data_IF_100840794488
#
_entry.id   IF_100840794488
#
_cell.length_a   1.000
_cell.length_b   1.000
_cell.length_c   1.000
_cell.angle_alpha   90.00
_cell.angle_beta   90.00
_cell.angle_gamma   90.00
#
_symmetry.space_group_name_H-M   'P 1'
#
loop_
_entity.id
_entity.type
_entity.pdbx_description
1 polymer ?
#
# COMPACT_ATOMS: atom_id res chain seq x y z
N UNK A 1 96.14 -13.82 -5.20
CA UNK A 1 95.70 -12.73 -5.43
C UNK A 1 94.76 -12.66 -6.41
N UNK A 2 93.82 -11.74 -6.80
CA UNK A 2 92.69 -11.82 -7.74
C UNK A 2 92.21 -12.87 -8.06
N UNK A 3 90.58 -12.77 -7.81
CA UNK A 3 89.53 -11.27 -7.96
C UNK A 3 89.12 -11.60 -9.13
N UNK A 4 87.15 -11.33 -8.77
CA UNK A 4 85.96 -11.09 -9.43
C UNK A 4 85.74 -12.38 -10.05
N UNK A 5 84.21 -13.31 -10.16
CA UNK A 5 82.99 -12.68 -10.49
C UNK A 5 81.89 -13.82 -10.12
N UNK A 6 81.49 -13.19 -9.02
CA UNK A 6 79.85 -14.16 -8.97
C UNK A 6 78.55 -12.93 -8.83
N UNK A 7 77.39 -12.81 -9.99
CA UNK A 7 76.77 -11.94 -10.04
C UNK A 7 75.39 -12.48 -9.27
N UNK A 8 74.80 -11.17 -7.99
CA UNK A 8 73.94 -11.44 -7.43
C UNK A 8 72.95 -9.87 -7.41
N UNK A 9 71.87 -10.28 -8.75
CA UNK A 9 70.94 -9.27 -9.51
C UNK A 9 69.51 -9.21 -7.72
N UNK A 10 70.24 -8.13 -7.49
CA UNK A 10 68.87 -7.32 -6.29
C UNK A 10 68.08 -5.97 -7.30
N UNK A 11 67.05 -6.88 -7.53
CA UNK A 11 66.07 -6.12 -7.95
C UNK A 11 65.13 -4.93 -6.93
N UNK A 12 65.35 -3.51 -6.73
CA UNK A 12 64.58 -2.98 -5.91
C UNK A 12 63.84 -2.46 -6.69
N UNK A 13 62.77 -2.78 -6.64
CA UNK A 13 60.95 -2.21 -7.10
C UNK A 13 61.04 -0.77 -5.83
N UNK A 14 61.23 0.22 -6.42
CA UNK A 14 61.08 1.83 -5.45
C UNK A 14 59.06 1.12 -5.54
N UNK A 15 58.62 1.26 -4.45
CA UNK A 15 56.98 1.50 -3.62
C UNK A 15 57.12 3.03 -3.94
N UNK A 16 56.84 4.05 -5.17
CA UNK A 16 55.67 5.19 -5.38
C UNK A 16 54.17 5.26 -4.71
N UNK A 17 54.37 5.37 -3.34
CA UNK A 17 52.70 5.77 -2.14
C UNK A 17 52.87 7.57 -2.86
N UNK A 18 51.80 7.24 -3.82
CA UNK A 18 51.18 8.53 -4.10
C UNK A 18 50.22 7.97 -3.01
N UNK A 19 49.78 9.18 -1.75
CA UNK A 19 48.96 9.05 -0.66
C UNK A 19 47.41 10.09 -1.34
N UNK A 20 46.76 9.89 -2.29
CA UNK A 20 45.54 10.05 -2.38
C UNK A 20 44.58 10.31 -1.22
N UNK A 21 44.72 11.69 -0.16
CA UNK A 21 43.82 11.95 0.50
C UNK A 21 42.47 12.23 -0.14
N UNK A 22 41.33 10.97 -0.03
CA UNK A 22 40.36 11.00 -0.15
C UNK A 22 39.78 11.88 0.82
N UNK A 23 39.43 13.71 0.62
CA UNK A 23 38.90 13.91 1.77
C UNK A 23 37.49 13.46 1.67
N UNK A 24 36.72 12.54 2.87
CA UNK A 24 35.47 12.35 3.04
C UNK A 24 34.79 13.65 3.58
N UNK A 25 34.00 13.94 2.40
CA UNK A 25 32.86 14.81 2.99
C UNK A 25 31.67 14.28 3.47
N UNK A 26 31.53 14.77 4.53
CA UNK A 26 30.97 14.08 5.90
C UNK A 26 29.44 13.97 4.97
N UNK A 27 29.04 12.56 5.05
CA UNK A 27 27.43 11.85 4.43
C UNK A 27 26.54 12.96 4.97
N UNK A 28 25.45 13.55 4.22
CA UNK A 28 24.37 14.43 4.84
C UNK A 28 23.72 13.05 6.17
N UNK A 29 23.27 13.84 6.88
CA UNK A 29 22.39 13.64 8.04
C UNK A 29 21.15 13.05 7.29
N UNK A 30 21.38 11.79 7.39
CA UNK A 30 19.78 11.28 6.54
C UNK A 30 19.11 10.77 7.65
N UNK A 31 17.76 11.37 8.02
CA UNK A 31 16.15 11.58 8.83
C UNK A 31 15.20 10.56 8.27
N UNK A 32 14.77 9.27 8.63
CA UNK A 32 13.96 8.83 8.29
C UNK A 32 12.56 8.94 9.19
N UNK A 33 11.57 8.99 8.63
CA UNK A 33 10.29 9.83 8.94
C UNK A 33 8.55 8.91 8.89
N UNK A 34 8.47 8.08 9.60
CA UNK A 34 6.96 7.35 8.99
C UNK A 34 5.93 8.04 9.32
N UNK A 35 4.62 8.12 8.35
CA UNK A 35 3.52 8.96 8.50
C UNK A 35 2.38 7.80 8.21
N UNK A 36 1.32 7.64 8.62
CA UNK A 36 0.15 6.87 8.35
C UNK A 36 -0.66 7.81 7.21
N UNK A 37 -1.06 6.94 6.20
CA UNK A 37 -1.98 7.83 5.33
C UNK A 37 -3.29 8.22 6.06
N UNK A 38 -3.28 9.81 5.34
CA UNK A 38 -4.06 10.49 6.06
C UNK A 38 -4.17 11.28 7.12
N UNK A 39 -2.76 11.01 7.64
CA UNK A 39 -2.24 11.62 8.65
C UNK A 39 -1.77 12.94 8.58
N UNK A 40 -1.23 13.83 9.37
CA UNK A 40 -0.30 14.88 9.70
C UNK A 40 1.44 14.70 9.47
N UNK A 41 2.05 14.86 9.25
CA UNK A 41 3.51 14.51 9.33
C UNK A 41 4.22 15.70 9.62
N UNK A 42 5.57 16.03 10.21
CA UNK A 42 6.35 16.78 9.85
C UNK A 42 7.47 16.09 9.84
N UNK A 43 8.00 17.25 8.55
CA UNK A 43 10.09 16.29 8.04
C UNK A 43 10.86 17.47 8.57
N UNK A 44 11.14 16.71 9.88
CA UNK A 44 12.25 17.69 10.98
C UNK A 44 13.21 18.47 9.77
N UNK A 45 13.54 19.89 9.74
CA UNK A 45 14.79 19.97 8.95
C UNK A 45 14.85 21.57 9.99
N UNK A 46 16.47 21.60 10.73
CA UNK A 46 16.68 22.74 11.55
C UNK A 46 18.46 22.92 11.20
N UNK A 47 18.31 23.90 11.50
CA UNK A 47 19.98 24.59 11.94
C UNK A 47 20.60 23.85 12.94
N UNK A 48 21.89 23.51 12.32
CA UNK A 48 22.33 22.64 14.00
C UNK A 48 23.64 24.24 13.99
N UNK A 49 22.93 24.49 15.66
CA UNK A 49 23.39 25.88 16.41
C UNK A 49 24.96 25.40 16.19
N UNK A 50 26.06 26.00 15.22
CA UNK A 50 27.02 26.82 16.06
C UNK A 50 27.31 27.78 15.83
N UNK A 51 27.46 28.54 17.57
CA UNK A 51 28.06 29.44 17.43
C UNK A 51 29.27 30.67 16.79
N UNK A 52 27.91 31.66 15.57
CA UNK A 52 28.81 32.56 15.68
C UNK A 52 27.74 34.11 15.87
N UNK A 53 27.88 34.62 16.87
CA UNK A 53 27.83 35.98 16.67
C UNK A 53 28.06 36.68 15.68
N UNK A 54 27.39 36.78 14.20
CA UNK A 54 28.12 37.68 13.65
C UNK A 54 26.93 38.21 12.60
N UNK A 55 26.86 39.43 12.83
CA UNK A 55 26.07 40.82 12.25
C UNK A 55 25.32 40.83 10.70
N UNK A 56 24.13 40.97 11.26
CA UNK A 56 23.22 41.63 10.33
C UNK A 56 22.10 40.47 10.14
N UNK A 57 20.47 40.66 10.12
CA UNK A 57 19.92 39.94 9.36
C UNK A 57 20.05 39.59 8.15
N UNK A 58 20.61 38.35 8.40
CA UNK A 58 20.90 37.57 6.50
C UNK A 58 19.33 36.73 6.58
N UNK A 59 18.86 37.09 5.46
CA UNK A 59 17.39 36.83 5.25
C UNK A 59 17.39 34.96 4.88
N UNK A 60 17.29 34.07 6.02
CA UNK A 60 16.97 32.86 5.49
C UNK A 60 17.06 32.22 4.64
N UNK A 61 16.91 31.51 3.75
CA UNK A 61 16.21 31.06 2.59
C UNK A 61 16.21 29.38 2.81
N UNK A 62 14.63 28.76 2.83
CA UNK A 62 14.54 27.71 2.64
C UNK A 62 13.56 27.38 1.70
N UNK A 63 14.48 26.49 0.85
CA UNK A 63 13.56 25.44 0.17
C UNK A 63 13.55 24.00 0.39
N UNK A 64 12.63 23.48 -0.05
CA UNK A 64 12.02 22.18 0.06
C UNK A 64 11.45 21.54 -1.31
N UNK A 65 12.20 20.13 -1.49
CA UNK A 65 12.04 19.39 -3.02
C UNK A 65 12.03 17.96 -2.23
N UNK A 66 11.06 17.27 -3.49
CA UNK A 66 11.16 16.07 -3.38
C UNK A 66 12.02 15.74 -4.53
N UNK A 67 12.69 14.70 -4.10
CA UNK A 67 13.92 14.20 -4.90
C UNK A 67 13.57 12.82 -5.56
N UNK A 68 13.37 12.89 -6.48
CA UNK A 68 13.73 11.90 -7.93
C UNK A 68 15.00 11.51 -8.30
N UNK A 69 14.68 9.74 -8.59
CA UNK A 69 16.21 9.10 -9.16
C UNK A 69 16.77 9.64 -9.96
N UNK A 70 15.97 10.67 -11.29
CA UNK A 70 16.11 11.53 -12.19
C UNK A 70 16.47 13.34 -11.86
N UNK A 71 17.29 14.11 -10.92
CA UNK A 71 17.56 15.41 -10.52
C UNK A 71 16.62 16.22 -11.61
N UNK A 72 16.64 15.77 -12.84
CA UNK A 72 15.80 16.80 -13.78
C UNK A 72 14.26 16.32 -13.70
N UNK A 73 13.95 15.20 -12.73
CA UNK A 73 12.61 15.49 -12.40
C UNK A 73 12.16 15.31 -10.82
N UNK A 74 12.92 16.32 -10.01
CA UNK A 74 12.46 16.87 -8.83
C UNK A 74 11.76 17.60 -8.96
N UNK A 75 10.71 17.62 -8.11
CA UNK A 75 9.50 18.36 -7.57
C UNK A 75 9.78 19.59 -6.44
N UNK A 76 9.68 20.83 -6.99
CA UNK A 76 9.58 21.69 -5.37
C UNK A 76 8.24 21.27 -4.75
N UNK A 77 8.43 21.92 -3.68
CA UNK A 77 7.47 21.27 -2.49
C UNK A 77 6.89 22.58 -1.94
N UNK A 78 8.04 23.25 -1.55
CA UNK A 78 7.79 24.76 -0.51
C UNK A 78 9.25 25.76 -0.92
N UNK A 79 9.09 26.68 -0.84
CA UNK A 79 10.17 27.82 -0.89
C UNK A 79 10.20 28.72 0.12
N UNK A 80 10.88 29.55 0.87
CA UNK A 80 10.50 30.63 1.54
C UNK A 80 11.88 31.15 1.80
N UNK A 81 11.46 33.20 1.09
CA UNK A 81 12.40 33.85 1.53
C UNK A 81 11.89 35.05 2.33
N UNK A 82 12.22 35.01 3.58
CA UNK A 82 11.43 36.17 4.78
C UNK A 82 10.09 35.74 4.62
N UNK A 83 9.18 36.69 4.84
CA UNK A 83 8.17 36.64 4.83
C UNK A 83 7.28 36.40 3.39
N UNK A 84 7.98 35.99 1.92
CA UNK A 84 7.35 35.11 1.23
C UNK A 84 7.80 33.59 1.02
N UNK A 85 6.73 33.36 0.97
CA UNK A 85 6.04 31.30 0.87
C UNK A 85 5.87 31.40 -0.34
N UNK A 86 6.08 30.32 -0.80
CA UNK A 86 5.04 29.25 -1.98
C UNK A 86 5.66 28.25 -1.89
N UNK A 87 4.13 27.22 -2.04
CA UNK A 87 4.36 26.07 -2.59
C UNK A 87 3.81 25.63 -4.12
N UNK A 88 3.67 24.80 -4.27
CA UNK A 88 4.01 24.12 -5.54
C UNK A 88 3.29 22.83 -5.90
N UNK A 89 2.23 22.59 -7.30
CA UNK A 89 2.22 21.36 -7.59
C UNK A 89 0.79 20.52 -6.40
N UNK A 90 1.16 19.34 -6.65
CA UNK A 90 0.21 18.99 -5.54
C UNK A 90 0.06 19.21 -4.38
N UNK A 91 1.27 19.87 -3.88
CA UNK A 91 1.52 20.06 -2.29
C UNK A 91 0.68 21.51 -1.92
N UNK A 92 0.28 22.32 -2.95
CA UNK A 92 -0.27 23.27 -2.67
C UNK A 92 -1.57 22.93 -1.80
N UNK A 93 -1.63 24.32 -0.57
CA UNK A 93 -2.53 24.05 0.19
C UNK A 93 -2.52 22.95 1.45
N UNK A 94 -1.43 22.26 0.97
CA UNK A 94 -1.28 21.15 2.18
C UNK A 94 0.17 20.99 2.93
N UNK A 95 0.86 21.81 2.76
CA UNK A 95 2.53 22.14 2.95
C UNK A 95 2.51 23.46 3.62
N UNK A 96 3.27 23.15 5.00
CA UNK A 96 3.34 24.63 5.76
C UNK A 96 4.72 24.20 6.63
N UNK A 97 5.47 25.59 6.49
CA UNK A 97 6.50 25.68 7.49
C UNK A 97 6.03 25.40 8.95
N UNK A 98 7.24 24.69 9.77
CA UNK A 98 6.51 24.50 11.19
C UNK A 98 7.24 26.09 11.99
N UNK A 99 6.34 27.45 12.38
CA UNK A 99 6.85 28.22 12.98
C UNK A 99 7.10 28.29 14.11
N UNK A 100 7.95 28.14 14.60
CA UNK A 100 8.43 27.00 16.39
C UNK A 100 9.31 28.73 16.79
N UNK A 101 10.48 28.39 15.78
CA UNK A 101 11.43 29.83 15.94
C UNK A 101 12.07 30.11 14.74
N UNK A 102 12.86 31.17 14.38
CA UNK A 102 13.66 31.51 13.25
C UNK A 102 14.46 30.69 12.87
N UNK A 103 14.69 29.53 13.48
CA UNK A 103 16.01 28.61 12.86
C UNK A 103 15.33 27.03 12.83
N UNK A 104 14.19 27.29 12.62
CA UNK A 104 12.80 25.74 12.41
C UNK A 104 12.57 25.74 11.24
N UNK A 105 13.21 25.13 10.22
CA UNK A 105 12.73 24.53 8.96
C UNK A 105 11.92 23.92 8.36
N UNK A 106 10.95 23.10 9.51
CA UNK A 106 10.54 21.69 9.44
C UNK A 106 9.07 22.37 8.45
N UNK A 107 9.13 21.26 7.38
CA UNK A 107 7.64 20.61 6.98
C UNK A 107 6.79 20.26 7.72
N UNK A 108 5.81 20.89 7.61
CA UNK A 108 4.36 20.13 7.69
C UNK A 108 3.88 19.88 6.50
N UNK A 109 3.13 18.55 6.30
CA UNK A 109 2.24 18.38 5.79
C UNK A 109 1.13 17.59 5.94
N UNK A 110 0.35 17.84 5.84
CA UNK A 110 -1.35 17.31 6.07
C UNK A 110 -1.84 15.85 4.73
N UNK A 111 -3.01 15.53 5.26
CA UNK A 111 -3.69 14.67 4.89
C UNK A 111 -2.37 14.02 3.68
N UNK A 112 -1.79 12.89 3.94
CA UNK A 112 -0.32 12.28 3.76
C UNK A 112 -1.07 11.40 2.40
N UNK A 113 -0.80 11.30 1.39
CA UNK A 113 -0.76 10.27 0.23
C UNK A 113 -0.15 9.56 0.01
N UNK A 114 -0.59 8.29 -0.77
CA UNK A 114 0.94 6.99 -0.98
C UNK A 114 1.85 7.61 -1.91
N UNK A 115 1.69 8.34 -2.71
CA UNK A 115 2.11 9.41 -3.60
C UNK A 115 3.03 10.50 -2.88
N UNK A 116 2.86 10.79 -1.70
CA UNK A 116 3.71 11.51 -1.25
C UNK A 116 4.88 10.98 -0.39
N UNK A 117 5.05 9.38 -0.77
CA UNK A 117 6.01 8.17 0.05
C UNK A 117 7.53 9.24 -1.04
N UNK A 118 8.57 9.12 -0.36
CA UNK A 118 9.73 9.38 -0.99
C UNK A 118 10.86 10.16 -0.38
N UNK A 119 12.00 10.45 -0.98
CA UNK A 119 13.03 11.32 -0.70
C UNK A 119 12.78 12.79 -0.13
N UNK A 120 12.81 13.48 0.40
CA UNK A 120 12.92 14.82 0.36
C UNK A 120 14.22 15.36 0.92
N UNK A 121 14.25 16.88 0.13
CA UNK A 121 15.50 17.47 0.36
C UNK A 121 15.37 19.17 1.28
N UNK A 122 15.81 19.24 2.33
CA UNK A 122 15.65 20.63 2.50
C UNK A 122 16.74 21.07 2.31
N UNK A 123 16.76 22.45 1.94
CA UNK A 123 17.87 23.29 1.53
C UNK A 123 18.03 24.27 2.13
N UNK A 124 18.55 25.18 3.83
CA UNK A 124 18.64 26.27 4.28
C UNK A 124 19.98 26.78 3.79
N UNK A 125 19.63 27.96 3.16
CA UNK A 125 20.34 28.78 2.57
C UNK A 125 21.10 30.08 3.79
N UNK A 126 21.70 30.25 4.43
CA UNK A 126 22.08 31.50 5.20
C UNK A 126 23.67 32.11 5.17
N UNK A 127 23.63 33.23 4.42
CA UNK A 127 24.91 34.03 3.99
C UNK A 127 25.61 33.06 3.18
N UNK A 128 26.44 32.51 3.73
CA UNK A 128 27.94 31.62 3.17
C UNK A 128 27.57 30.07 3.20
N UNK A 129 26.78 30.20 4.30
CA UNK A 129 26.41 28.29 4.72
C UNK A 129 25.52 27.98 4.32
N UNK A 130 25.07 26.85 3.54
CA UNK A 130 24.35 25.91 3.34
C UNK A 130 24.14 24.40 4.08
N UNK A 131 22.96 24.70 4.56
CA UNK A 131 22.65 23.02 5.18
C UNK A 131 21.64 22.29 4.23
N UNK A 132 22.19 21.26 3.98
CA UNK A 132 21.30 20.19 2.61
C UNK A 132 20.54 19.05 4.20
N UNK A 133 19.83 18.69 4.26
CA UNK A 133 19.41 17.39 5.00
C UNK A 133 18.61 16.51 4.00
N UNK A 134 18.86 15.28 3.76
CA UNK A 134 17.70 14.56 3.13
C UNK A 134 17.19 13.65 4.05
N UNK A 135 15.46 13.48 4.15
CA UNK A 135 14.90 12.99 4.40
C UNK A 135 13.88 11.66 3.85
N UNK A 136 13.36 10.82 4.04
CA UNK A 136 13.14 9.58 3.60
C UNK A 136 11.47 9.62 4.61
N UNK A 137 10.44 9.95 3.71
CA UNK A 137 9.46 9.64 4.18
C UNK A 137 8.63 8.43 3.78
N UNK A 138 8.83 7.56 4.76
CA UNK A 138 7.72 6.21 4.40
C UNK A 138 6.42 6.15 4.70
N UNK A 139 5.54 6.25 3.91
CA UNK A 139 4.30 5.86 4.19
C UNK A 139 3.50 4.91 4.86
N UNK A 140 3.32 4.23 6.52
CA UNK A 140 2.89 3.36 6.67
C UNK A 140 1.18 3.42 6.34
N UNK A 141 0.68 2.16 5.99
CA UNK A 141 -0.68 1.89 5.12
C UNK A 141 -1.59 1.00 6.40
N UNK A 142 -1.47 2.57 7.56
CA UNK A 142 -2.44 1.96 9.13
C UNK A 142 -3.75 2.13 8.78
N UNK A 143 -4.26 2.49 7.24
CA UNK A 143 -5.61 1.90 6.94
C UNK A 143 -5.90 1.59 5.77
N UNK A 144 -5.03 0.45 5.47
CA UNK A 144 -4.76 -0.46 4.18
C UNK A 144 -4.67 -1.73 4.57
N UNK A 145 -4.23 -1.88 6.31
CA UNK A 145 -4.24 -3.56 7.07
C UNK A 145 -5.98 -4.13 6.63
N UNK A 146 -5.29 -4.49 5.82
CA UNK A 146 -6.46 -5.80 5.25
C UNK A 146 -6.45 -6.28 3.54
N UNK A 147 -7.45 -6.48 3.42
CA UNK A 147 -7.77 -7.21 2.03
C UNK A 147 -8.83 -7.00 0.91
N UNK A 148 -8.76 -5.75 -0.08
CA UNK A 148 -9.94 -5.88 -1.24
C UNK A 148 -9.89 -7.17 -2.06
N UNK A 149 -11.03 -7.34 -1.75
CA UNK A 149 -11.91 -8.13 -2.81
C UNK A 149 -13.07 -7.98 -3.79
N UNK A 150 -12.96 -8.21 -4.65
CA UNK A 150 -14.47 -7.87 -5.61
C UNK A 150 -15.56 -8.60 -4.77
N UNK A 151 -16.98 -8.27 -4.94
CA UNK A 151 -18.09 -8.95 -4.64
C UNK A 151 -19.27 -8.40 -5.83
N UNK A 152 -20.25 -9.29 -6.21
CA UNK A 152 -21.28 -9.27 -6.90
C UNK A 152 -22.01 -10.19 -5.86
N UNK A 153 -23.56 -9.70 -5.72
CA UNK A 153 -24.36 -10.28 -5.31
C UNK A 153 -25.50 -11.75 -6.26
N UNK A 154 -26.11 -12.58 -5.57
CA UNK A 154 -26.49 -13.97 -6.41
C UNK A 154 -27.26 -13.37 -7.34
N UNK A 155 -28.01 -12.24 -7.43
CA UNK A 155 -28.71 -12.00 -8.90
C UNK A 155 -27.93 -11.42 -9.97
N UNK A 156 -26.34 -11.87 -9.25
CA UNK A 156 -25.77 -11.99 -10.76
C UNK A 156 -25.04 -10.35 -10.81
N UNK A 157 -23.78 -10.13 -11.14
CA UNK A 157 -22.76 -9.18 -12.03
C UNK A 157 -23.48 -7.46 -12.29
N UNK A 158 -23.27 -6.58 -11.94
CA UNK A 158 -23.96 -5.34 -12.43
C UNK A 158 -24.97 -5.20 -11.58
N UNK A 159 -25.77 -5.74 -10.58
CA UNK A 159 -26.68 -5.75 -9.93
C UNK A 159 -26.72 -4.24 -8.85
N UNK A 160 -25.81 -3.93 -8.46
CA UNK A 160 -25.92 -2.62 -7.16
C UNK A 160 -25.55 -1.13 -7.54
N UNK A 161 -26.66 -0.71 -7.13
CA UNK A 161 -26.53 0.70 -6.76
C UNK A 161 -25.27 1.08 -5.79
N UNK A 162 -25.30 2.36 -5.36
CA UNK A 162 -23.96 2.53 -4.79
C UNK A 162 -24.36 2.54 -3.38
N UNK A 163 -26.14 2.49 -3.12
CA UNK A 163 -25.96 2.48 -1.53
C UNK A 163 -26.43 0.56 -1.43
N UNK A 164 -26.52 -0.10 -2.81
CA UNK A 164 -26.59 -1.31 -2.22
C UNK A 164 -25.24 -1.94 -1.97
N UNK A 165 -24.12 -1.20 -2.98
CA UNK A 165 -23.12 -1.83 -2.72
C UNK A 165 -22.05 -1.38 -1.61
N UNK A 166 -22.66 -0.48 -0.92
CA UNK A 166 -22.19 -0.19 0.80
C UNK A 166 -22.71 -1.53 1.15
N UNK A 167 -24.27 -1.32 1.49
CA UNK A 167 -24.57 -2.72 2.40
C UNK A 167 -24.15 -3.96 1.64
N UNK A 168 -24.53 -4.18 0.93
CA UNK A 168 -23.20 -5.32 0.53
C UNK A 168 -22.11 -5.70 0.78
N UNK A 169 -21.23 -4.73 1.35
CA UNK A 169 -20.06 -4.89 1.73
C UNK A 169 -20.07 -5.29 3.61
N UNK A 170 -21.32 -4.23 3.96
CA UNK A 170 -21.41 -4.16 5.33
C UNK A 170 -21.86 -5.68 5.36
N UNK A 171 -22.93 -6.50 5.29
CA UNK A 171 -23.71 -7.74 4.99
C UNK A 171 -22.45 -8.70 5.06
N UNK A 172 -21.46 -8.22 4.62
CA UNK A 172 -20.05 -9.38 4.21
C UNK A 172 -19.08 -9.38 5.62
N UNK A 173 -19.36 -8.53 6.61
CA UNK A 173 -18.37 -8.05 7.29
C UNK A 173 -16.81 -7.19 6.55
N UNK A 174 -17.56 -6.40 6.05
CA UNK A 174 -16.13 -5.54 4.94
C UNK A 174 -16.75 -3.85 5.15
N UNK A 175 -15.99 -3.05 4.78
CA UNK A 175 -16.17 -1.64 4.08
C UNK A 175 -16.17 -1.81 2.67
N UNK A 176 -16.93 -0.57 1.85
CA UNK A 176 -16.58 -0.49 0.74
C UNK A 176 -15.05 0.33 0.62
N UNK A 177 -14.21 -0.28 -0.22
CA UNK A 177 -12.85 -0.25 -0.79
C UNK A 177 -13.00 1.49 -0.99
N UNK A 178 -11.69 2.08 -0.63
CA UNK A 178 -11.62 2.98 -1.00
C UNK A 178 -10.22 3.12 -2.54
N UNK A 179 -10.12 4.12 -2.71
CA UNK A 179 -8.72 4.06 -4.13
C UNK A 179 -7.23 3.27 -3.54
N UNK A 180 -7.06 4.00 -2.13
CA UNK A 180 -6.14 3.71 -2.35
C UNK A 180 -5.93 1.87 -1.49
N UNK A 181 -6.51 1.49 -1.40
CA UNK A 181 -6.45 0.43 -0.58
C UNK A 181 -7.04 -0.83 -1.98
N UNK A 182 -7.87 -0.05 -3.12
CA UNK A 182 -7.38 -1.05 -3.94
C UNK A 182 -6.83 -1.25 -4.92
N UNK A 183 -5.44 0.14 -5.09
CA UNK A 183 -4.54 0.20 -5.84
C UNK A 183 -3.41 -0.64 -5.28
N UNK A 184 -3.64 -0.74 -3.56
CA UNK A 184 -2.35 -1.47 -2.50
C UNK A 184 -3.26 -2.82 -3.55
N UNK A 185 -4.26 -3.40 -3.60
CA UNK A 185 -4.60 -5.10 -4.43
C UNK A 185 -4.16 -4.83 -5.24
N UNK A 186 -4.68 -3.78 -6.35
CA UNK A 186 -3.89 -4.27 -7.39
C UNK A 186 -2.30 -4.30 -7.67
N UNK A 187 -1.51 -3.57 -6.54
CA UNK A 187 -0.10 -3.79 -6.92
C UNK A 187 0.03 -5.14 -6.23
N UNK A 188 -0.23 -5.53 -5.22
CA UNK A 188 -0.47 -7.04 -5.22
C UNK A 188 -0.76 -7.70 -5.62
N UNK A 189 -1.32 -7.64 -7.26
CA UNK A 189 -1.83 -8.74 -7.84
C UNK A 189 -3.69 -8.81 -7.99
N UNK A 190 -4.10 -8.22 -7.56
CA UNK A 190 -5.57 -7.92 -7.81
C UNK A 190 -5.50 -7.88 -9.05
N UNK A 191 -6.05 -8.91 -10.13
CA UNK A 191 -6.72 -8.42 -11.46
C UNK A 191 -8.09 -8.96 -11.82
N UNK A 192 -8.87 -8.17 -12.02
CA UNK A 192 -10.19 -8.35 -11.84
C UNK A 192 -10.98 -7.37 -13.36
N UNK A 193 -11.78 -8.04 -13.80
CA UNK A 193 -12.05 -7.25 -14.99
C UNK A 193 -14.01 -6.78 -15.07
N UNK A 194 -14.17 -6.72 -13.93
CA UNK A 194 -15.71 -5.93 -13.41
C UNK A 194 -15.56 -4.83 -12.79
N UNK A 195 -16.76 -3.88 -13.33
CA UNK A 195 -16.24 -2.20 -13.07
C UNK A 195 -17.21 -2.56 -11.34
N UNK A 196 -16.07 -2.28 -10.57
CA UNK A 196 -17.14 -1.89 -8.79
C UNK A 196 -17.07 -0.44 -8.75
N UNK A 197 -18.02 -0.30 -7.48
CA UNK A 197 -17.91 0.71 -6.75
C UNK A 197 -16.31 1.22 -5.50
N UNK A 198 -16.41 2.56 -5.38
CA UNK A 198 -15.42 2.78 -4.59
C UNK A 198 -16.40 3.39 -3.48
N UNK A 199 -15.58 4.12 -2.27
CA UNK A 199 -16.34 5.06 -1.17
C UNK A 199 -16.51 6.25 -1.72
N UNK A 200 -15.68 6.72 -2.39
CA UNK A 200 -16.07 8.18 -3.19
C UNK A 200 -16.13 8.35 -4.40
N UNK A 201 -17.92 7.26 -4.86
CA UNK A 201 -18.47 7.58 -5.67
C UNK A 201 -18.19 7.60 -6.80
N UNK A 202 -17.23 6.97 -7.51
CA UNK A 202 -16.72 6.18 -8.25
C UNK A 202 -16.42 5.01 -8.21
N UNK A 203 -16.46 4.46 -10.15
CA UNK A 203 -16.11 2.90 -10.57
C UNK A 203 -15.14 2.76 -11.17
N UNK A 204 -14.06 1.85 -11.14
CA UNK A 204 -12.80 1.85 -11.23
C UNK A 204 -12.90 -0.12 -11.01
N UNK A 205 -11.87 -0.32 -11.74
CA UNK A 205 -11.57 -1.85 -11.91
C UNK A 205 -10.08 -2.30 -12.07
N UNK A 206 -9.25 -2.90 -11.15
CA UNK A 206 -7.82 -3.43 -11.19
C UNK A 206 -7.20 -4.14 -12.64
N UNK A 207 -6.54 -3.95 -13.33
CA UNK A 207 -6.05 -5.00 -14.30
C UNK A 207 -4.49 -5.18 -14.44
N UNK A 208 -4.34 -6.28 -14.20
CA UNK A 208 -3.03 -6.35 -14.19
C UNK A 208 -1.57 -7.26 -15.44
N UNK A 209 -3.10 -8.11 -15.92
CA UNK A 209 -3.17 -8.66 -17.28
C UNK A 209 -3.87 -8.16 -18.29
N UNK A 210 -3.50 -7.26 -18.76
CA UNK A 210 -4.11 -6.65 -20.41
C UNK A 210 -4.51 -7.67 -21.03
N UNK A 211 -5.66 -7.50 -21.70
CA UNK A 211 -6.41 -8.74 -22.45
C UNK A 211 -7.77 -7.88 -23.06
N UNK A 212 -8.36 -8.20 -24.15
CA UNK A 212 -8.62 -7.10 -24.87
C UNK A 212 -10.62 -6.93 -24.38
N UNK A 213 -10.69 -8.37 -23.59
CA UNK A 213 -12.12 -7.40 -22.77
C UNK A 213 -12.32 -6.73 -22.02
N UNK A 214 -11.45 -6.26 -21.52
CA UNK A 214 -10.50 -5.89 -20.10
C UNK A 214 -9.91 -4.26 -20.18
N UNK A 215 -10.66 -3.55 -21.44
CA UNK A 215 -9.88 -2.01 -21.33
C UNK A 215 -9.04 -2.73 -23.00
N UNK A 216 -9.06 -3.33 -23.56
CA UNK A 216 -8.07 -3.85 -24.61
C UNK A 216 -6.55 -4.28 -24.19
N UNK A 217 -5.96 -4.38 -25.00
CA UNK A 217 -4.72 -5.07 -25.28
C UNK A 217 -3.39 -3.93 -24.82
N UNK A 218 -3.88 -2.69 -25.51
CA UNK A 218 -2.83 -1.68 -25.75
C UNK A 218 -2.56 -0.50 -24.66
N UNK A 219 -3.49 -0.92 -23.56
CA UNK A 219 -3.30 -0.22 -22.16
C UNK A 219 -2.50 -1.17 -21.25
N UNK A 220 -1.50 -0.67 -20.36
CA UNK A 220 -0.95 -1.59 -19.70
C UNK A 220 -1.44 -1.86 -18.55
N UNK A 221 -0.90 -2.47 -17.20
CA UNK A 221 -1.18 -2.96 -16.61
C UNK A 221 -1.98 -1.41 -15.74
N UNK A 222 -3.17 -1.38 -14.95
CA UNK A 222 -3.14 -0.29 -14.13
C UNK A 222 -4.56 -0.53 -13.78
N UNK A 223 -5.02 0.39 -13.25
CA UNK A 223 -6.47 0.41 -12.49
C UNK A 223 -7.18 1.45 -13.56
N UNK A 224 -8.37 1.11 -14.25
CA UNK A 224 -9.31 1.69 -14.78
C UNK A 224 -10.18 2.41 -14.42
N UNK A 225 -10.58 3.99 -14.92
CA UNK A 225 -11.42 4.41 -14.02
C UNK A 225 -12.52 4.60 -14.65
N UNK A 226 -13.71 4.72 -14.47
CA UNK A 226 -15.23 5.30 -15.22
C UNK A 226 -15.37 6.61 -14.47
N UNK A 227 -14.81 7.56 -13.44
CA UNK A 227 -15.56 8.28 -12.46
C UNK A 227 -16.02 8.31 -12.02
N UNK A 228 -16.17 9.40 -11.28
CA UNK A 228 -18.55 9.56 -10.75
C UNK A 228 -18.55 9.72 -11.51
N UNK A 229 -19.85 8.26 -11.41
CA UNK A 229 -21.10 7.51 -11.64
C UNK A 229 -22.47 8.23 -11.08
N UNK A 230 -23.34 8.27 -12.00
CA UNK A 230 -24.95 8.51 -11.22
C UNK A 230 -24.88 7.21 -10.03
N UNK A 231 -25.17 7.45 -8.89
CA UNK A 231 -25.53 6.56 -7.54
C UNK A 231 -26.44 5.33 -7.71
N UNK A 232 -27.26 5.84 -8.78
CA UNK A 232 -28.24 5.16 -9.42
C UNK A 232 -27.93 3.67 -10.23
N UNK A 233 -26.74 3.89 -11.01
CA UNK A 233 -26.24 2.97 -12.04
C UNK A 233 -25.71 1.76 -11.31
N UNK A 234 -25.82 1.04 -11.64
CA UNK A 234 -25.71 -0.29 -11.47
C UNK A 234 -24.21 -1.01 -11.88
N UNK A 235 -23.66 -1.91 -11.16
CA UNK A 235 -22.15 -1.88 -10.88
C UNK A 235 -21.88 -3.36 -10.01
N UNK A 236 -20.76 -3.71 -9.61
CA UNK A 236 -20.39 -4.39 -8.90
C UNK A 236 -19.82 -3.59 -7.60
N UNK A 237 -19.21 -4.15 -6.83
CA UNK A 237 -18.55 -2.92 -5.52
C UNK A 237 -16.92 -4.20 -5.31
N UNK A 238 -15.76 -3.38 -4.77
CA UNK A 238 -14.87 -3.66 -4.37
C UNK A 238 -15.09 -3.66 -2.67
N UNK A 239 -15.10 -4.62 -1.98
CA UNK A 239 -15.09 -4.45 -0.34
C UNK A 239 -13.69 -4.33 0.31
N UNK A 240 -13.72 -3.59 1.51
CA UNK A 240 -12.02 -3.86 1.95
C UNK A 240 -12.67 -4.74 3.63
N UNK A 241 -12.37 -5.90 3.65
CA UNK A 241 -11.79 -6.49 4.95
C UNK A 241 -10.99 -6.33 6.17
N UNK A 242 -10.73 -6.19 7.13
CA UNK A 242 -9.96 -6.41 8.50
C UNK A 242 -8.93 -7.39 8.77
N UNK A 243 -8.40 -7.46 9.57
CA UNK A 243 -7.84 -8.40 10.40
C UNK A 243 -9.07 -9.00 11.07
N UNK A 244 -9.21 -10.26 10.99
CA UNK A 244 -10.52 -11.38 11.93
C UNK A 244 -9.97 -10.59 13.78
N UNK A 245 -10.90 -10.67 14.06
CA UNK A 245 -11.51 -10.36 15.95
C UNK A 245 -12.26 -11.73 16.22
N UNK A 246 -11.24 -13.12 15.82
CA UNK A 246 -12.09 -14.70 16.04
C UNK A 246 -11.46 -15.66 15.10
N UNK A 247 -12.05 -16.87 14.92
CA UNK A 247 -11.37 -17.81 14.41
C UNK A 247 -12.38 -18.02 13.46
N UNK A 248 -11.90 -18.13 11.97
CA UNK A 248 -12.65 -18.66 10.98
C UNK A 248 -11.95 -20.31 10.45
N UNK A 249 -12.79 -21.24 10.08
CA UNK A 249 -12.34 -22.28 10.17
C UNK A 249 -13.36 -23.03 9.35
N UNK A 250 -13.00 -24.45 8.67
CA UNK A 250 -13.89 -25.52 8.20
C UNK A 250 -14.58 -26.25 8.95
N UNK A 251 -15.48 -26.39 9.65
CA UNK A 251 -16.51 -27.30 10.16
C UNK A 251 -16.03 -28.70 9.53
N UNK A 252 -15.93 -29.84 10.49
CA UNK A 252 -15.73 -31.20 9.84
C UNK A 252 -16.87 -31.60 10.26
N UNK A 253 -17.51 -32.04 9.27
CA UNK A 253 -18.95 -33.06 9.75
C UNK A 253 -18.45 -34.24 8.46
N UNK A 254 -19.53 -35.07 9.12
CA UNK A 254 -19.14 -36.66 8.63
C UNK A 254 -20.08 -36.70 6.87
N UNK A 255 -20.61 -36.00 6.82
CA UNK A 255 -21.91 -35.52 5.53
C UNK A 255 -21.63 -34.73 4.96
N UNK A 256 -21.72 -33.75 3.40
CA UNK A 256 -22.25 -32.66 3.37
C UNK A 256 -23.08 -32.34 2.96
N UNK A 257 -23.46 -30.92 3.38
CA UNK A 257 -24.58 -30.26 4.33
C UNK A 257 -25.37 -29.24 2.39
N UNK A 258 -26.60 -29.01 2.88
CA UNK A 258 -27.28 -28.20 2.02
C UNK A 258 -26.99 -26.92 3.23
N UNK A 259 -27.39 -25.69 2.48
CA UNK A 259 -27.42 -24.79 3.05
C UNK A 259 -27.74 -24.12 4.46
N UNK A 260 -28.93 -24.53 4.46
CA UNK A 260 -30.09 -24.91 6.26
C UNK A 260 -29.18 -25.78 6.70
N UNK A 261 -28.83 -26.65 6.65
CA UNK A 261 -27.90 -27.74 7.15
C UNK A 261 -26.63 -26.90 8.03
N UNK A 262 -26.18 -26.21 6.83
CA UNK A 262 -24.43 -25.64 6.93
C UNK A 262 -24.58 -24.20 7.85
N UNK A 263 -25.64 -24.08 7.85
CA UNK A 263 -26.08 -22.94 8.95
C UNK A 263 -26.34 -23.28 10.53
N UNK A 264 -26.79 -24.39 10.16
CA UNK A 264 -27.52 -24.95 11.81
C UNK A 264 -26.01 -25.42 12.01
N UNK A 265 -25.21 -26.33 11.41
CA UNK A 265 -23.94 -26.96 11.95
C UNK A 265 -22.72 -25.85 12.58
N UNK A 266 -22.86 -24.72 12.29
CA UNK A 266 -22.08 -23.65 12.39
C UNK A 266 -23.06 -22.91 14.28
N UNK A 267 -23.67 -23.00 13.99
CA UNK A 267 -24.98 -22.56 14.97
C UNK A 267 -24.43 -23.66 16.44
N UNK A 268 -24.60 -24.99 15.98
CA UNK A 268 -24.71 -26.26 17.17
C UNK A 268 -23.17 -26.44 17.48
N UNK A 269 -22.00 -25.76 16.70
CA UNK A 269 -20.66 -25.78 17.34
C UNK A 269 -20.47 -24.18 18.13
N UNK A 270 -21.62 -23.58 18.00
CA UNK A 270 -21.70 -21.94 19.12
C UNK A 270 -20.63 -20.82 18.39
N UNK A 271 -20.94 -21.13 17.06
CA UNK A 271 -20.39 -20.35 16.02
C UNK A 271 -21.22 -19.99 14.73
N UNK A 272 -21.20 -18.73 14.07
CA UNK A 272 -21.83 -18.62 12.84
C UNK A 272 -21.45 -18.60 11.32
N UNK A 273 -22.42 -19.64 10.48
CA UNK A 273 -21.77 -19.03 9.02
C UNK A 273 -20.71 -18.06 8.50
N UNK A 274 -19.54 -18.31 8.24
CA UNK A 274 -18.44 -17.69 8.02
C UNK A 274 -19.35 -16.49 6.62
N UNK A 275 -18.48 -15.37 6.48
CA UNK A 275 -19.23 -14.42 5.56
C UNK A 275 -17.57 -14.32 4.64
N UNK A 276 -18.43 -13.80 3.73
CA UNK A 276 -17.17 -13.13 2.45
C UNK A 276 -15.81 -12.87 3.11
N UNK A 277 -16.08 -11.50 3.74
CA UNK A 277 -15.08 -10.97 4.24
C UNK A 277 -13.81 -12.00 5.47
N UNK A 278 -14.53 -12.30 5.93
CA UNK A 278 -14.05 -13.79 6.99
C UNK A 278 -13.09 -14.46 6.21
N UNK A 279 -13.68 -15.33 5.22
CA UNK A 279 -12.62 -16.02 4.17
C UNK A 279 -11.77 -15.34 3.26
N UNK A 280 -11.88 -14.08 3.06
CA UNK A 280 -10.43 -12.96 2.33
C UNK A 280 -9.92 -12.61 3.30
N UNK A 281 -10.34 -12.37 4.73
CA UNK A 281 -9.16 -11.92 5.35
C UNK A 281 -8.49 -13.35 6.29
N UNK A 282 -9.08 -14.09 6.96
CA UNK A 282 -8.14 -15.39 7.41
C UNK A 282 -7.12 -15.99 5.60
N UNK A 283 -7.80 -15.94 4.55
CA UNK A 283 -6.75 -16.29 3.08
C UNK A 283 -5.10 -15.17 3.18
N UNK A 284 -5.73 -14.35 2.98
CA UNK A 284 -5.12 -13.34 3.09
C UNK A 284 -3.57 -12.55 4.07
N UNK A 285 -4.42 -12.72 5.13
CA UNK A 285 -3.46 -12.00 6.25
C UNK A 285 -3.44 -13.24 7.27
N UNK A 286 -3.82 -14.13 7.45
CA UNK A 286 -3.73 -15.31 8.32
C UNK A 286 -3.19 -16.45 7.38
N UNK A 287 -2.80 -16.67 6.32
CA UNK A 287 -2.33 -17.46 4.84
C UNK A 287 -3.27 -18.86 5.30
N UNK A 288 -4.72 -18.80 5.59
CA UNK A 288 -5.29 -19.74 5.72
C UNK A 288 -6.01 -20.55 3.78
N UNK A 289 -5.41 -21.61 4.33
CA UNK A 289 -5.27 -22.60 2.96
C UNK A 289 -6.27 -24.04 2.90
N UNK A 290 -7.30 -23.89 2.32
CA UNK A 290 -8.04 -25.38 2.24
C UNK A 290 -8.84 -25.30 0.73
N UNK A 291 -9.01 -26.70 0.11
CA UNK A 291 -9.19 -26.97 -1.06
C UNK A 291 -10.59 -27.78 -0.88
N UNK A 292 -11.46 -27.57 0.11
CA UNK A 292 -13.16 -28.01 -0.21
C UNK A 292 -13.55 -26.92 -0.28
N UNK A 293 -14.46 -26.85 -1.08
CA UNK A 293 -15.73 -25.92 -1.49
C UNK A 293 -16.60 -26.29 -0.56
N UNK A 294 -17.34 -24.69 0.56
CA UNK A 294 -18.35 -24.83 1.17
C UNK A 294 -19.02 -23.73 1.62
N UNK A 295 -20.38 -23.57 1.89
CA UNK A 295 -20.97 -22.70 2.05
C UNK A 295 -20.87 -21.26 2.83
N UNK A 296 -20.87 -19.89 2.57
CA UNK A 296 -20.39 -18.91 3.36
C UNK A 296 -22.08 -18.06 3.88
N UNK A 297 -22.21 -17.72 4.24
CA UNK A 297 -23.69 -16.58 4.60
C UNK A 297 -24.21 -15.66 3.66
N UNK A 298 -23.46 -15.49 2.36
CA UNK A 298 -24.46 -15.07 1.28
C UNK A 298 -25.22 -15.95 0.44
N UNK A 299 -24.94 -17.46 0.85
CA UNK A 299 -25.16 -18.74 -0.07
C UNK A 299 -24.33 -18.79 -0.68
N UNK A 300 -22.87 -17.92 -1.13
CA UNK A 300 -22.11 -18.53 -1.79
C UNK A 300 -21.70 -19.37 -1.83
N UNK A 301 -20.77 -20.49 -2.67
CA UNK A 301 -19.60 -21.50 -2.22
C UNK A 301 -18.75 -21.17 -2.90
N UNK A 302 -17.83 -21.12 -1.71
CA UNK A 302 -16.57 -20.75 -2.37
C UNK A 302 -14.97 -20.98 -1.57
N UNK A 303 -13.72 -21.48 -1.77
CA UNK A 303 -12.60 -22.28 -0.74
C UNK A 303 -11.56 -21.42 -0.87
N UNK A 304 -10.62 -21.30 -0.22
CA UNK A 304 -9.71 -20.17 -0.18
C UNK A 304 -8.51 -21.05 -0.67
N UNK A 305 -7.54 -20.57 -1.14
CA UNK A 305 -5.74 -21.24 -1.71
C UNK A 305 -4.76 -20.45 -1.70
N UNK A 306 -3.84 -20.78 -0.40
CA UNK A 306 -2.71 -19.59 -0.50
C UNK A 306 -1.73 -20.18 -0.83
N UNK A 307 -1.67 -20.98 -1.19
CA UNK A 307 -0.30 -22.32 -1.44
C UNK A 307 -1.21 -23.29 -2.93
N UNK A 308 -0.83 -22.00 -3.86
CA UNK A 308 -0.99 -22.94 -5.13
C UNK A 308 -0.94 -24.44 -5.69
N UNK A 309 -1.55 -25.47 -6.41
CA UNK A 309 -0.78 -26.82 -6.07
C UNK A 309 -2.23 -27.09 -7.63
N UNK A 310 -1.69 -28.29 -8.24
CA UNK A 310 -2.49 -28.43 -9.19
C UNK A 310 -4.29 -29.33 -9.51
N UNK A 311 -4.56 -29.43 -8.09
CA UNK A 311 -6.14 -30.55 -7.83
C UNK A 311 -6.49 -29.02 -7.24
N UNK A 312 -6.59 -27.81 -7.22
CA UNK A 312 -7.28 -26.76 -6.61
C UNK A 312 -6.99 -25.68 -6.90
N UNK A 313 -5.48 -24.92 -7.54
CA UNK A 313 -5.73 -23.74 -7.77
C UNK A 313 -4.29 -23.98 -8.46
N UNK A 314 -4.02 -24.35 -9.68
CA UNK A 314 -2.61 -24.46 -9.64
C UNK A 314 -1.31 -23.44 -10.16
N UNK A 315 -2.08 -22.16 -9.89
CA UNK A 315 -0.98 -21.29 -10.46
C UNK A 315 -1.21 -19.72 -9.70
N UNK A 316 -2.33 -20.12 -8.79
CA UNK A 316 -2.67 -18.47 -8.43
C UNK A 316 -2.75 -18.71 -6.85
N UNK A 317 -2.80 -17.79 -6.33
CA UNK A 317 -3.24 -18.01 -4.62
C UNK A 317 -4.62 -17.35 -4.64
N UNK A 318 -5.63 -17.80 -4.27
CA UNK A 318 -6.86 -16.65 -4.42
C UNK A 318 -8.09 -17.80 -3.54
N UNK A 319 -9.13 -16.76 -3.53
CA UNK A 319 -10.27 -17.46 -3.04
C UNK A 319 -11.18 -18.01 -4.08
N UNK A 320 -11.11 -18.89 -4.38
CA UNK A 320 -12.03 -19.54 -5.66
C UNK A 320 -13.46 -19.43 -5.44
N UNK A 321 -14.58 -19.00 -6.23
CA UNK A 321 -15.94 -18.85 -6.59
C UNK A 321 -16.43 -19.72 -7.65
N UNK A 322 -16.84 -21.01 -6.11
CA UNK A 322 -17.89 -22.05 -7.45
C UNK A 322 -19.44 -21.00 -8.14
N UNK A 323 -19.77 -20.64 -7.32
CA UNK A 323 -21.15 -20.36 -7.13
C UNK A 323 -22.15 -19.85 -6.45
N UNK A 324 -23.61 -19.44 -6.95
CA UNK A 324 -24.61 -19.63 -5.93
C UNK A 324 -25.53 -20.91 -6.87
N UNK A 325 -25.25 -22.38 -5.94
CA UNK A 325 -25.71 -23.29 -6.30
C UNK A 325 -27.14 -23.26 -5.53
N UNK A 326 -27.63 -24.01 -5.92
CA UNK A 326 -29.44 -24.70 -5.10
C UNK A 326 -28.90 -24.96 -3.31
N UNK A 327 -29.85 -23.91 -2.96
CA UNK A 327 -29.68 -23.98 -1.30
C UNK A 327 -30.25 -25.78 -1.41
N UNK A 328 -30.73 -26.76 -1.30
CA UNK A 328 -30.62 -28.08 -1.72
C UNK A 328 -29.84 -29.03 -1.83
N UNK A 329 -29.08 -28.46 -2.13
CA UNK A 329 -27.70 -29.58 -2.83
C UNK A 329 -26.61 -29.41 -1.53
N UNK A 330 -27.25 -31.22 -1.43
CA UNK A 330 -26.08 -31.55 -0.36
C UNK A 330 -24.40 -31.78 -0.75
N UNK A 331 -24.11 -31.21 -1.22
CA UNK A 331 -22.33 -31.57 -1.43
C UNK A 331 -21.18 -30.71 -1.16
N UNK A 332 -21.73 -29.37 -0.81
CA UNK A 332 -21.00 -28.97 0.06
C UNK A 332 -20.50 -29.20 1.42
N UNK A 333 -19.28 -28.39 1.98
CA UNK A 333 -19.26 -28.44 3.38
C UNK A 333 -19.75 -27.00 3.61
N UNK A 334 -19.07 -26.31 4.88
CA UNK A 334 -19.62 -24.78 5.35
C UNK A 334 -17.77 -24.49 5.96
N UNK A 335 -18.12 -23.20 5.54
CA UNK A 335 -16.97 -22.45 6.63
C UNK A 335 -17.68 -21.27 8.00
N UNK A 336 -17.41 -21.76 9.27
CA UNK A 336 -17.79 -21.20 10.08
C UNK A 336 -16.61 -20.24 10.93
N UNK A 337 -17.46 -19.02 11.80
CA UNK A 337 -16.57 -17.68 12.34
C UNK A 337 -16.91 -17.58 13.83
N UNK A 338 -16.42 -17.93 14.37
CA UNK A 338 -16.01 -17.89 15.87
C UNK A 338 -15.61 -16.89 16.65
N UNK A 339 -16.50 -15.54 16.90
CA UNK A 339 -15.57 -14.30 17.53
C UNK A 339 -15.19 -14.48 18.53
N UNK A 340 -13.86 -13.83 19.07
CA UNK A 340 -13.32 -14.14 20.46
C UNK A 340 -13.95 -13.43 21.06
N UNK A 341 -14.39 -14.01 22.90
CA UNK A 341 -15.15 -13.28 23.42
C UNK A 341 -14.45 -11.78 24.39
#
# INVERSE_FOLDING_TARGET
>A
MTGLLCITIISLTLAGNVYSQVTSTPAPLSAKVIADLGANVTLPCRLLAKDSDFFGSTAIRVKWTKVADDEALNEDVLSSMGFHKKTYGSFEDRVFLQEQDDEDASLVMTDIAMDDMGRYRCEIISGMEDTVLEILLEVQAGFTDGVVFPYSPNVGRYNLNFQDAVQACLDQNAMIANFDQLYVAFKGGLDWCNAGWLDDGTVQYPITNPRGPCGGTNNGPGVRNYGRRDKMSRYDVFCHSTALNGHFYWLVQPERLTFDEAVQACLDDGAEIAKVGHMYSAWKLEGYDRCDAGWLADGSVRYPISRPRKNCSPTEAAVRFVGFPDKTEKIYGVYCFKADQ
#
